data_IF_723660943219
#
_entry.id   IF_723660943219
#
_cell.length_a   1.000
_cell.length_b   1.000
_cell.length_c   1.000
_cell.angle_alpha   90.00
_cell.angle_beta   90.00
_cell.angle_gamma   90.00
#
_symmetry.space_group_name_H-M   'P 1'
#
loop_
_entity.id
_entity.type
_entity.pdbx_description
1 polymer ?
#
# COMPACT_ATOMS: atom_id res chain seq x y z
N UNK A 1 -8.38 -9.24 -4.15
CA UNK A 1 -7.18 -9.11 -3.83
C UNK A 1 -6.39 -8.49 -5.02
N UNK A 2 -5.64 -7.25 -4.81
CA UNK A 2 -4.84 -6.49 -5.94
C UNK A 2 -3.55 -5.98 -5.34
N UNK A 3 -2.52 -6.65 -5.69
CA UNK A 3 -0.97 -6.28 -5.19
C UNK A 3 -0.71 -5.35 -6.34
N UNK A 4 -0.77 -3.97 -6.25
CA UNK A 4 -0.23 -2.88 -6.52
C UNK A 4 1.16 -2.42 -6.55
N UNK A 5 2.13 -2.31 -7.48
CA UNK A 5 3.12 -1.29 -7.66
C UNK A 5 3.11 -0.05 -8.60
N UNK A 6 2.99 0.82 -8.21
CA UNK A 6 2.30 2.20 -9.02
C UNK A 6 4.48 2.53 -9.26
N UNK A 7 4.97 2.77 -9.93
CA UNK A 7 6.02 3.65 -10.14
C UNK A 7 6.63 4.52 -11.68
N UNK A 8 7.16 5.22 -10.98
CA UNK A 8 7.40 6.39 -11.74
C UNK A 8 7.95 7.69 -11.63
N UNK A 9 8.73 8.68 -12.24
CA UNK A 9 8.76 9.77 -12.06
C UNK A 9 8.35 11.38 -12.04
N UNK A 10 6.90 10.81 -12.67
CA UNK A 10 5.40 11.60 -13.19
C UNK A 10 4.41 10.90 -12.00
N UNK A 11 4.56 11.71 -10.96
CA UNK A 11 3.59 11.69 -9.82
C UNK A 11 2.19 11.70 -9.83
N UNK A 12 2.03 12.61 -10.85
CA UNK A 12 0.95 12.92 -11.46
C UNK A 12 -0.14 11.81 -11.85
N UNK A 13 0.67 11.03 -12.64
CA UNK A 13 0.39 9.86 -13.34
C UNK A 13 -0.37 8.69 -12.45
N UNK A 14 0.55 8.55 -11.26
CA UNK A 14 0.77 7.31 -10.39
C UNK A 14 -0.81 8.00 -9.66
N UNK A 15 -0.73 9.14 -9.22
CA UNK A 15 -1.83 9.40 -8.24
C UNK A 15 -2.90 9.33 -9.25
N UNK A 16 -3.56 9.77 -10.31
CA UNK A 16 -4.65 9.21 -11.38
C UNK A 16 -4.80 7.88 -11.04
N UNK A 17 -3.72 6.71 -11.38
CA UNK A 17 -4.03 5.85 -11.91
C UNK A 17 -4.09 5.02 -9.90
N UNK A 18 -3.65 5.61 -8.81
CA UNK A 18 -4.08 5.18 -7.83
C UNK A 18 -5.38 5.60 -7.07
N UNK A 19 -5.86 6.47 -7.95
CA UNK A 19 -7.51 7.07 -7.87
C UNK A 19 -8.56 6.22 -8.31
N UNK A 20 -7.79 5.65 -9.81
CA UNK A 20 -8.64 4.57 -10.32
C UNK A 20 -8.70 3.12 -10.12
N UNK A 21 -7.70 2.91 -9.03
CA UNK A 21 -7.79 1.76 -8.56
C UNK A 21 -8.76 1.84 -7.17
N UNK A 22 -8.67 2.72 -6.52
CA UNK A 22 -9.68 3.31 -5.52
C UNK A 22 -11.11 3.19 -5.94
N UNK A 23 -11.28 3.74 -6.98
CA UNK A 23 -12.78 3.75 -7.36
C UNK A 23 -13.19 2.83 -8.08
N UNK A 24 -12.72 1.87 -8.65
CA UNK A 24 -13.01 0.92 -9.15
C UNK A 24 -13.70 -0.35 -8.66
N UNK A 25 -13.85 -0.50 -7.24
CA UNK A 25 -14.65 -1.19 -6.38
C UNK A 25 -15.90 -0.62 -5.50
N UNK A 26 -15.90 0.85 -5.43
CA UNK A 26 -17.00 1.57 -5.30
C UNK A 26 -18.04 1.50 -6.46
N UNK A 27 -18.82 0.35 -6.37
CA UNK A 27 -20.02 0.38 -7.72
C UNK A 27 -20.97 1.11 -6.90
N UNK A 28 -21.15 1.50 -5.93
CA UNK A 28 -22.19 2.63 -5.81
C UNK A 28 -21.51 3.92 -4.88
N UNK A 29 -21.89 5.06 -5.34
CA UNK A 29 -21.64 6.37 -4.67
C UNK A 29 -21.76 6.38 -3.24
N UNK A 30 -21.63 5.32 -2.52
CA UNK A 30 -22.03 5.37 -1.49
C UNK A 30 -21.16 4.37 -0.50
N UNK A 31 -19.87 3.59 -1.07
CA UNK A 31 -20.06 2.62 -0.01
C UNK A 31 -18.48 2.85 0.31
N UNK A 32 -18.58 3.20 1.74
CA UNK A 32 -17.59 3.92 2.68
C UNK A 32 -16.08 3.10 2.55
N UNK A 33 -15.29 3.54 1.74
CA UNK A 33 -14.08 2.67 1.56
C UNK A 33 -13.01 2.79 2.45
N UNK A 34 -12.20 1.55 2.94
CA UNK A 34 -11.63 1.55 4.27
C UNK A 34 -10.15 2.24 3.24
N UNK A 35 -9.90 3.08 3.47
CA UNK A 35 -8.60 3.59 3.09
C UNK A 35 -7.49 3.64 3.77
N UNK A 36 -6.29 3.45 3.49
CA UNK A 36 -5.29 3.98 5.20
C UNK A 36 -3.72 3.98 3.99
N UNK A 37 -3.59 5.39 4.25
CA UNK A 37 -1.99 5.52 3.79
C UNK A 37 -1.28 5.48 4.71
N UNK A 38 -0.01 5.27 4.41
CA UNK A 38 1.23 5.39 5.06
C UNK A 38 2.59 5.47 4.29
N UNK A 39 3.49 6.63 4.92
CA UNK A 39 4.60 6.95 4.40
C UNK A 39 6.02 5.68 4.74
N UNK A 40 6.72 5.51 3.99
CA UNK A 40 7.96 4.92 4.68
C UNK A 40 9.33 5.75 4.67
N UNK A 41 8.93 7.05 4.48
CA UNK A 41 10.25 8.22 4.96
C UNK A 41 9.69 8.24 6.43
N UNK A 42 8.58 8.09 7.38
CA UNK A 42 7.92 8.01 8.60
C UNK A 42 7.79 7.12 8.95
N UNK A 43 6.99 6.01 8.65
CA UNK A 43 6.24 4.94 9.28
C UNK A 43 6.93 3.70 8.50
N UNK A 44 7.83 2.92 9.39
CA UNK A 44 8.25 1.52 8.92
C UNK A 44 6.70 0.62 8.29
N UNK A 45 7.49 0.16 7.13
CA UNK A 45 6.63 -1.11 6.23
C UNK A 45 5.80 -1.95 7.06
N UNK A 46 6.71 -2.44 7.90
CA UNK A 46 5.65 -3.41 8.89
C UNK A 46 4.53 -3.24 9.34
N UNK A 47 4.47 -1.34 9.64
CA UNK A 47 3.11 -1.13 10.08
C UNK A 47 2.23 -1.26 9.43
N UNK A 48 2.20 -0.83 8.32
CA UNK A 48 1.28 -1.10 7.19
C UNK A 48 1.46 -2.37 6.51
N UNK A 49 1.90 -3.31 6.66
CA UNK A 49 2.14 -4.88 6.33
C UNK A 49 0.78 -5.63 7.73
N UNK A 50 1.15 -4.94 9.19
CA UNK A 50 0.19 -5.10 9.93
C UNK A 50 -1.29 -5.01 9.64
N UNK A 51 -1.41 -3.30 9.46
CA UNK A 51 -2.91 -3.32 8.85
C UNK A 51 -3.31 -4.22 7.97
N UNK A 52 -2.61 -4.28 6.47
CA UNK A 52 -3.19 -5.19 5.56
C UNK A 52 -3.43 -6.40 6.25
N UNK A 53 -2.91 -7.15 6.94
CA UNK A 53 -2.97 -8.20 7.50
C UNK A 53 -4.25 -8.74 8.23
N UNK A 54 -4.52 -7.33 9.15
CA UNK A 54 -5.62 -7.32 9.94
C UNK A 54 -7.32 -7.71 9.40
N UNK A 55 -8.57 -7.87 9.62
CA UNK A 55 -9.52 -8.08 8.56
C UNK A 55 -10.27 -6.56 9.04
N UNK A 56 -10.88 -6.26 7.78
CA UNK A 56 -11.76 -5.57 7.70
C UNK A 56 -12.75 -5.49 8.75
N UNK A 57 -13.26 -4.46 9.72
CA UNK A 57 -14.31 -4.57 10.66
C UNK A 57 -15.44 -3.62 9.80
N UNK A 58 -15.88 -3.41 8.78
CA UNK A 58 -16.69 -3.40 7.83
C UNK A 58 -16.74 -4.02 6.81
N UNK A 59 -17.71 -4.84 6.18
CA UNK A 59 -17.50 -5.55 5.24
C UNK A 59 -17.14 -5.54 3.80
N UNK A 60 -16.63 -4.49 3.62
CA UNK A 60 -16.30 -3.85 2.22
C UNK A 60 -14.06 -4.33 2.36
N UNK A 61 -13.83 -3.85 0.94
CA UNK A 61 -12.43 -4.21 0.71
C UNK A 61 -11.78 -3.22 1.23
N UNK A 62 -10.64 -3.51 2.55
CA UNK A 62 -9.68 -2.59 3.15
C UNK A 62 -8.41 -2.12 1.77
N UNK A 63 -8.34 -1.17 1.51
CA UNK A 63 -7.10 -0.55 0.51
C UNK A 63 -5.98 0.14 1.75
N UNK A 64 -4.90 -0.30 1.55
CA UNK A 64 -3.50 -0.14 2.15
C UNK A 64 -2.46 0.36 1.24
N UNK A 65 -2.34 1.75 1.46
CA UNK A 65 -1.90 2.37 0.81
C UNK A 65 -0.15 2.97 0.93
N UNK A 66 0.80 2.32 0.59
CA UNK A 66 2.40 2.58 1.07
C UNK A 66 3.02 3.56 -0.13
N UNK A 67 3.00 4.57 0.60
CA UNK A 67 4.13 5.75 -0.09
C UNK A 67 5.81 5.31 -0.12
N UNK A 68 6.36 5.69 -0.71
CA UNK A 68 7.66 6.14 -0.67
C UNK A 68 8.68 4.87 -0.38
N UNK A 69 8.19 4.03 -1.06
CA UNK A 69 8.75 2.51 -1.02
C UNK A 69 10.25 2.13 -1.58
N UNK A 70 10.65 2.92 -0.84
CA UNK A 70 12.34 3.42 -1.76
C UNK A 70 13.05 1.78 -2.06
N UNK A 71 12.52 0.97 -0.54
CA UNK A 71 13.38 -0.41 -0.83
C UNK A 71 13.13 -1.36 -1.55
N UNK A 72 12.24 -0.46 -2.55
CA UNK A 72 11.75 -0.88 -4.07
C UNK A 72 12.88 -0.71 -5.16
N UNK A 73 13.82 -0.09 -5.11
CA UNK A 73 14.91 0.48 -5.65
C UNK A 73 15.83 0.24 -5.20
N UNK A 74 17.10 0.52 -6.29
CA UNK A 74 18.38 -0.02 -5.92
C UNK A 74 19.00 0.91 -5.34
N UNK A 75 18.25 2.31 -5.02
CA UNK A 75 18.80 3.62 -4.68
C UNK A 75 19.16 2.93 -3.39
N UNK A 76 20.47 3.52 -2.89
CA UNK A 76 20.97 3.88 -1.26
C UNK A 76 19.66 4.65 -0.77
N UNK A 77 18.57 4.09 0.01
CA UNK A 77 17.67 4.69 0.88
C UNK A 77 18.29 5.81 1.92
N UNK A 78 17.72 6.01 2.54
CA UNK A 78 17.91 7.29 3.95
C UNK A 78 17.36 6.71 4.85
N UNK A 79 17.75 4.90 4.62
CA UNK A 79 17.47 4.33 5.81
C UNK A 79 17.97 4.06 7.17
N UNK A 80 18.90 5.32 7.48
CA UNK A 80 19.52 6.18 8.62
C UNK A 80 18.00 5.97 9.39
N UNK A 81 16.96 6.88 9.01
CA UNK A 81 15.69 7.50 9.79
C UNK A 81 15.18 6.09 10.40
N UNK A 82 14.29 5.47 9.45
CA UNK A 82 13.26 4.78 9.28
C UNK A 82 13.75 3.26 8.78
N UNK A 83 13.81 2.08 10.21
CA UNK A 83 13.91 0.76 9.93
C UNK A 83 13.06 -0.12 9.34
N UNK A 84 13.03 -0.58 7.81
CA UNK A 84 12.27 -1.66 7.06
C UNK A 84 12.45 -2.93 7.71
N UNK A 85 11.52 -3.89 8.21
CA UNK A 85 11.49 -5.34 8.04
C UNK A 85 10.88 -5.76 6.85
N UNK A 86 11.59 -5.94 5.83
CA UNK A 86 11.05 -6.98 4.60
C UNK A 86 10.72 -8.08 4.55
N UNK A 87 11.18 -8.89 5.67
CA UNK A 87 11.29 -10.45 5.69
C UNK A 87 9.06 -10.29 6.24
N UNK A 88 9.13 -9.55 6.75
CA UNK A 88 7.61 -9.10 6.73
C UNK A 88 6.70 -8.82 5.89
N UNK A 89 6.96 -8.04 4.70
CA UNK A 89 6.47 -7.73 3.88
C UNK A 89 6.61 -8.97 2.75
N UNK A 90 7.52 -9.71 2.99
CA UNK A 90 7.53 -11.35 1.68
C UNK A 90 6.68 -12.54 2.49
N UNK A 91 6.80 -12.91 3.57
CA UNK A 91 5.69 -13.29 4.01
C UNK A 91 4.12 -13.03 4.15
N UNK A 92 4.19 -11.74 3.78
CA UNK A 92 2.27 -11.41 3.42
C UNK A 92 2.83 -11.60 2.20
N UNK A 93 2.90 -11.48 1.40
CA UNK A 93 3.06 -11.63 0.03
C UNK A 93 2.97 -12.87 -0.15
N UNK A 94 3.48 -14.17 0.75
CA UNK A 94 3.53 -15.52 0.52
C UNK A 94 1.90 -15.69 1.10
N UNK A 95 1.04 -15.26 1.96
CA UNK A 95 0.05 -15.40 2.15
C UNK A 95 -0.57 -13.95 2.53
N UNK A 96 -1.46 -13.38 1.93
CA UNK A 96 -1.89 -12.29 1.61
C UNK A 96 -3.55 -12.23 2.01
N UNK A 97 -3.94 -10.89 2.38
CA UNK A 97 -5.16 -11.23 3.42
C UNK A 97 -5.94 -11.16 1.95
N UNK A 98 -7.18 -11.65 1.44
CA UNK A 98 -7.79 -11.47 -0.04
C UNK A 98 -8.80 -10.24 0.25
N UNK A 99 -9.37 -10.17 1.66
CA UNK A 99 -10.24 -8.59 1.50
C UNK A 99 -9.35 -7.52 1.13
N UNK A 100 -7.63 -7.20 1.18
CA UNK A 100 -6.90 -6.20 1.58
C UNK A 100 -6.36 -6.21 -0.18
N UNK A 101 -6.53 -4.50 -0.46
CA UNK A 101 -5.64 -4.39 -1.50
C UNK A 101 -4.49 -3.57 -1.37
N UNK A 102 -3.17 -4.42 -1.55
CA UNK A 102 -2.15 -3.46 -1.20
C UNK A 102 -1.30 -2.76 -2.30
N UNK A 103 -0.87 -1.28 -2.26
CA UNK A 103 -0.69 -0.50 -3.12
C UNK A 103 0.49 -0.10 -2.70
N UNK A 104 2.14 -0.25 -3.36
CA UNK A 104 3.20 0.79 -3.52
C UNK A 104 3.02 1.82 -3.99
N UNK A 105 3.72 2.60 -3.56
CA UNK A 105 4.00 3.90 -4.65
C UNK A 105 5.69 3.89 -4.51
N UNK A 106 6.11 4.14 -5.44
CA UNK A 106 7.80 4.38 -5.57
C UNK A 106 8.08 5.32 -6.71
N UNK A 107 8.47 6.65 -6.72
CA UNK A 107 9.26 7.28 -7.19
C UNK A 107 10.42 6.87 -7.87
#
# INVERSE_FOLDING_TARGET
MGIYVLFGLETYLMEKELARIINKESRDNSSDLSVNVYDCEETPVQTAIQDAEMLSLMLERKKVIIKNASFLTGQKSNDKKVKHDLETVERYLEEPNEETDLIFMVK
#
